data_IF_572330602481
#
_entry.id   IF_572330602481
#
_cell.length_a   1.000
_cell.length_b   1.000
_cell.length_c   1.000
_cell.angle_alpha   90.00
_cell.angle_beta   90.00
_cell.angle_gamma   90.00
#
_symmetry.space_group_name_H-M   'P 1'
#
loop_
_entity.id
_entity.type
_entity.pdbx_description
1 polymer ?
#
# COMPACT_ATOMS: atom_id res chain seq x y z
N UNK A 1 -4.75 28.52 17.84
CA UNK A 1 -4.68 27.11 16.95
C UNK A 1 -4.75 26.03 18.35
N UNK A 2 -5.98 25.78 18.37
CA UNK A 2 -6.09 24.68 19.34
C UNK A 2 -5.19 22.92 19.11
N UNK A 3 -4.17 22.68 19.69
CA UNK A 3 -3.97 21.52 19.34
C UNK A 3 -4.79 20.13 19.37
N UNK A 4 -4.88 19.49 17.88
CA UNK A 4 -6.03 18.29 18.39
C UNK A 4 -5.75 17.56 19.65
N UNK A 5 -5.86 17.53 20.81
CA UNK A 5 -5.55 16.64 21.70
C UNK A 5 -6.36 14.97 21.10
N UNK A 6 -5.76 13.95 20.90
CA UNK A 6 -5.80 13.03 20.05
C UNK A 6 -6.58 12.21 21.11
N UNK A 7 -7.60 10.92 20.89
CA UNK A 7 -8.48 10.82 21.88
C UNK A 7 -7.88 9.36 22.30
N UNK A 8 -8.19 9.44 23.53
CA UNK A 8 -7.47 7.81 24.69
C UNK A 8 -7.71 7.00 23.78
N UNK A 9 -9.02 6.57 23.44
CA UNK A 9 -8.84 5.62 22.69
C UNK A 9 -7.75 4.96 21.92
N UNK A 10 -7.40 5.81 21.09
CA UNK A 10 -6.54 5.95 19.97
C UNK A 10 -5.34 6.17 20.42
N UNK A 11 -4.87 6.79 21.99
CA UNK A 11 -3.90 6.38 22.25
C UNK A 11 -3.22 5.06 22.80
N UNK A 12 -4.12 4.43 23.62
CA UNK A 12 -4.42 3.35 23.90
C UNK A 12 -4.30 1.66 22.82
N UNK A 13 -4.47 2.62 21.50
CA UNK A 13 -4.55 1.82 20.84
C UNK A 13 -3.13 2.18 19.93
N UNK A 14 -2.51 2.83 19.75
CA UNK A 14 -1.50 2.89 19.06
C UNK A 14 0.22 3.02 20.12
N UNK A 15 -0.50 2.35 21.46
CA UNK A 15 0.04 2.16 22.71
C UNK A 15 0.74 0.61 22.59
N UNK A 16 1.82 0.95 23.12
CA UNK A 16 2.73 -0.63 23.05
C UNK A 16 3.67 -1.54 22.42
N UNK A 17 3.33 -2.64 21.97
CA UNK A 17 4.40 -3.18 20.94
C UNK A 17 3.91 -3.75 19.87
N UNK A 18 3.94 -3.10 18.32
CA UNK A 18 3.89 -3.47 17.22
C UNK A 18 4.33 -4.52 16.66
N UNK A 19 3.37 -5.54 16.19
CA UNK A 19 4.48 -6.70 15.57
C UNK A 19 4.24 -6.53 13.98
N UNK A 20 5.07 -7.50 12.95
CA UNK A 20 5.01 -7.64 11.41
C UNK A 20 4.15 -8.41 11.52
N UNK A 21 3.28 -8.01 10.19
CA UNK A 21 2.14 -8.74 9.95
C UNK A 21 2.85 -9.68 8.46
N UNK A 22 2.82 -10.83 8.53
CA UNK A 22 3.29 -11.65 7.79
C UNK A 22 2.51 -12.94 7.17
N UNK A 23 1.92 -13.23 6.23
CA UNK A 23 1.26 -14.78 5.99
C UNK A 23 0.18 -14.78 6.78
N UNK A 24 -0.67 -13.32 6.93
CA UNK A 24 -1.93 -13.68 7.90
C UNK A 24 -1.62 -13.41 9.48
N UNK A 25 -0.33 -13.76 10.03
CA UNK A 25 0.12 -13.52 11.12
C UNK A 25 0.84 -12.29 12.03
N UNK A 26 0.88 -12.59 13.02
CA UNK A 26 1.99 -10.99 13.85
C UNK A 26 2.96 -11.87 14.46
N UNK A 27 4.04 -11.28 14.34
CA UNK A 27 5.52 -11.75 14.29
C UNK A 27 6.77 -10.61 14.40
N UNK A 28 7.23 -11.06 15.83
CA UNK A 28 8.17 -10.46 16.16
C UNK A 28 9.37 -10.17 14.95
N UNK A 29 10.49 -9.66 14.88
CA UNK A 29 11.55 -9.02 14.06
C UNK A 29 12.03 -10.26 14.33
N UNK A 30 12.81 -10.88 13.25
CA UNK A 30 14.17 -12.18 13.45
C UNK A 30 14.89 -11.49 14.83
N UNK A 31 15.23 -10.92 14.50
CA UNK A 31 16.34 -10.20 15.43
C UNK A 31 16.40 -9.67 16.60
N UNK A 32 14.60 -9.99 17.03
CA UNK A 32 13.72 -8.74 18.71
C UNK A 32 14.69 -7.72 18.49
N UNK A 33 15.04 -7.19 17.58
CA UNK A 33 14.64 -5.41 17.72
C UNK A 33 13.80 -4.85 17.47
N UNK A 34 13.47 -3.54 18.38
CA UNK A 34 12.44 -2.89 17.99
C UNK A 34 13.07 -1.15 18.02
N UNK A 35 12.07 -0.11 17.46
CA UNK A 35 12.41 0.42 17.21
C UNK A 35 11.44 1.75 18.11
N UNK A 36 11.98 2.60 18.93
CA UNK A 36 10.83 3.71 19.16
C UNK A 36 10.18 4.69 18.22
N UNK A 37 8.55 4.85 17.92
CA UNK A 37 7.65 5.80 17.75
C UNK A 37 7.81 6.91 18.19
N UNK A 38 7.83 8.36 18.24
CA UNK A 38 7.92 9.60 19.13
C UNK A 38 6.96 10.45 18.57
N UNK A 39 6.36 11.34 19.24
CA UNK A 39 5.04 12.47 18.51
C UNK A 39 6.04 13.36 18.17
N UNK A 40 5.92 13.96 16.73
CA UNK A 40 6.50 15.05 16.74
C UNK A 40 6.73 16.77 17.56
N UNK A 41 5.50 16.45 17.69
CA UNK A 41 4.28 17.69 18.87
C UNK A 41 5.20 17.51 20.41
N UNK A 42 5.23 16.49 21.15
CA UNK A 42 5.74 16.26 22.30
C UNK A 42 7.06 15.46 22.34
N UNK A 43 8.10 14.98 21.53
CA UNK A 43 8.85 13.89 21.49
C UNK A 43 8.67 13.00 22.47
N UNK A 44 7.69 12.35 22.74
CA UNK A 44 7.36 11.34 23.71
C UNK A 44 6.96 10.05 23.20
N UNK A 45 7.70 9.24 23.43
CA UNK A 45 7.27 7.95 23.48
C UNK A 45 6.04 7.43 22.84
N UNK A 46 5.57 7.16 21.73
CA UNK A 46 4.09 7.02 21.50
C UNK A 46 3.90 5.26 21.66
N UNK A 47 4.71 4.98 20.93
CA UNK A 47 5.13 3.12 20.72
C UNK A 47 6.25 2.73 20.72
N UNK A 48 6.48 1.12 20.15
CA UNK A 48 7.56 0.25 20.23
C UNK A 48 7.03 -0.65 18.83
N UNK A 49 7.77 -0.33 17.77
CA UNK A 49 7.86 -1.01 16.45
C UNK A 49 8.79 -2.31 16.20
N UNK A 50 8.48 -3.18 16.58
CA UNK A 50 9.41 -4.14 15.10
C UNK A 50 10.25 -3.96 14.34
N UNK A 51 11.53 -3.99 14.30
CA UNK A 51 12.31 -3.83 13.05
C UNK A 51 12.64 -5.12 12.59
N UNK A 52 11.70 -5.15 11.10
CA UNK A 52 12.28 -6.19 10.19
C UNK A 52 13.66 -5.77 9.65
N UNK A 53 14.33 -7.26 9.38
CA UNK A 53 15.51 -7.56 9.15
C UNK A 53 15.58 -8.38 7.60
N UNK A 54 16.77 -8.59 6.97
CA UNK A 54 16.55 -9.18 5.80
C UNK A 54 16.00 -11.00 5.77
N UNK A 55 16.03 -11.61 7.05
CA UNK A 55 15.03 -12.74 7.25
C UNK A 55 13.37 -12.37 7.56
N UNK A 56 13.24 -11.22 7.80
CA UNK A 56 11.50 -11.13 7.94
C UNK A 56 11.15 -10.57 6.62
N UNK A 57 11.86 -10.15 5.88
CA UNK A 57 11.73 -9.94 4.34
C UNK A 57 11.83 -11.17 3.51
N UNK A 58 12.50 -11.76 3.59
CA UNK A 58 12.76 -12.92 3.00
C UNK A 58 11.30 -14.20 3.21
N UNK A 59 10.81 -13.99 4.64
CA UNK A 59 9.42 -14.66 4.85
C UNK A 59 8.18 -14.31 4.17
N UNK A 60 8.65 -13.09 4.54
CA UNK A 60 7.28 -12.14 3.85
C UNK A 60 7.13 -12.16 1.75
N UNK A 61 8.44 -12.37 1.55
CA UNK A 61 8.25 -12.49 0.07
C UNK A 61 7.88 -14.02 -0.04
N UNK A 62 8.24 -15.08 0.81
CA UNK A 62 8.33 -16.35 0.83
C UNK A 62 6.91 -16.46 0.62
N UNK A 63 5.74 -15.80 1.88
CA UNK A 63 4.55 -15.98 2.01
C UNK A 63 3.77 -15.27 0.79
N UNK A 64 4.27 -14.32 0.39
CA UNK A 64 3.74 -13.59 -0.98
C UNK A 64 3.69 -14.39 -2.25
N UNK A 65 5.21 -15.30 -2.31
CA UNK A 65 5.07 -15.68 -3.12
C UNK A 65 4.11 -17.70 -3.05
N UNK A 66 4.35 -17.87 -1.90
CA UNK A 66 2.98 -19.49 -1.86
C UNK A 66 1.73 -18.73 -2.28
N UNK A 67 1.55 -17.53 -1.62
CA UNK A 67 0.02 -17.10 -1.81
C UNK A 67 -0.54 -16.86 -3.75
N UNK A 68 0.60 -16.81 -4.43
CA UNK A 68 0.64 -16.59 -5.64
C UNK A 68 0.49 -17.53 -6.22
N UNK A 69 1.50 -19.01 -5.85
CA UNK A 69 1.61 -19.99 -6.71
C UNK A 69 0.55 -21.38 -6.48
N UNK A 70 -0.06 -21.14 -5.45
CA UNK A 70 -1.26 -21.75 -4.80
C UNK A 70 -2.91 -20.63 -5.19
N UNK A 71 -2.37 -19.71 -5.97
CA UNK A 71 -3.31 -19.02 -6.57
C UNK A 71 -4.69 -18.66 -5.46
N UNK A 72 -4.25 -18.33 -3.98
CA UNK A 72 -5.29 -17.51 -3.79
C UNK A 72 -5.97 -16.37 -3.75
N UNK A 73 -4.64 -15.25 -4.66
CA UNK A 73 -5.16 -14.25 -5.35
C UNK A 73 -5.48 -14.38 -5.99
N UNK A 74 -4.42 -14.86 -7.01
CA UNK A 74 -4.44 -14.60 -8.60
C UNK A 74 -5.75 -15.89 -9.24
N UNK A 75 -6.14 -16.81 -8.43
CA UNK A 75 -6.81 -17.48 -9.24
C UNK A 75 -8.36 -16.89 -9.08
N UNK A 76 -9.07 -16.08 -7.93
CA UNK A 76 -9.89 -15.30 -7.58
C UNK A 76 -10.61 -15.08 -9.10
N UNK A 77 -12.00 -14.87 -9.31
CA UNK A 77 -12.87 -13.69 -10.58
C UNK A 77 -12.30 -12.47 -9.99
N UNK A 78 -12.44 -11.74 -11.06
CA UNK A 78 -12.24 -10.17 -11.27
C UNK A 78 -13.20 -9.55 -9.84
N UNK A 79 -14.35 -10.28 -9.86
CA UNK A 79 -15.56 -10.00 -9.29
C UNK A 79 -14.92 -10.17 -7.85
N UNK A 80 -14.56 -11.19 -7.45
CA UNK A 80 -14.14 -11.45 -5.71
C UNK A 80 -13.10 -10.99 -5.49
N UNK A 81 -12.49 -10.37 -6.27
CA UNK A 81 -11.06 -9.67 -6.47
C UNK A 81 -12.06 -7.65 -5.98
N UNK A 82 -12.67 -7.29 -6.62
CA UNK A 82 -13.20 -6.08 -6.43
C UNK A 82 -14.27 -6.15 -5.24
N UNK A 83 -14.58 -7.61 -4.49
CA UNK A 83 -15.59 -7.12 -3.64
C UNK A 83 -14.24 -7.46 -2.12
N UNK A 84 -13.20 -7.43 -2.16
CA UNK A 84 -12.16 -8.06 -1.21
C UNK A 84 -12.06 -6.04 -1.38
N UNK A 85 -11.25 -5.27 -2.37
CA UNK A 85 -11.30 -4.48 -2.04
C UNK A 85 -12.47 -3.29 -1.70
N UNK A 86 -13.64 -3.77 -2.10
CA UNK A 86 -14.81 -2.99 -1.85
C UNK A 86 -14.67 -3.35 -0.01
N UNK A 87 -14.93 -4.31 0.28
CA UNK A 87 -15.13 -4.43 1.77
C UNK A 87 -13.40 -3.91 2.70
N UNK A 88 -12.58 -3.47 2.13
CA UNK A 88 -11.23 -2.64 2.30
C UNK A 88 -11.87 -1.35 2.29
N UNK A 89 -12.27 -0.95 1.36
CA UNK A 89 -12.75 0.13 1.58
C UNK A 89 -14.13 0.82 2.65
N UNK A 90 -14.72 0.03 3.04
CA UNK A 90 -16.04 0.05 3.86
C UNK A 90 -15.12 0.10 5.34
N UNK A 91 -14.15 -0.35 5.82
CA UNK A 91 -13.37 -0.87 7.29
C UNK A 91 -12.99 0.52 6.91
N UNK A 92 -11.95 1.04 5.78
CA UNK A 92 -11.24 2.28 6.55
C UNK A 92 -12.43 3.49 6.46
N UNK A 93 -13.54 3.48 5.80
CA UNK A 93 -14.36 4.71 5.72
C UNK A 93 -15.10 4.15 7.36
N UNK A 94 -15.33 2.95 7.64
CA UNK A 94 -15.77 3.07 9.44
C UNK A 94 -14.72 3.68 10.10
N UNK A 95 -13.44 3.32 10.30
CA UNK A 95 -12.52 3.99 11.28
C UNK A 95 -12.08 4.77 10.30
N UNK A 96 -12.41 5.85 9.42
CA UNK A 96 -11.61 7.09 9.35
C UNK A 96 -11.24 8.16 9.80
N UNK A 97 -12.09 8.37 10.83
CA UNK A 97 -11.70 9.35 12.35
C UNK A 97 -10.42 8.68 12.80
N UNK A 98 -10.53 7.49 13.19
CA UNK A 98 -9.30 6.62 13.97
C UNK A 98 -8.44 6.67 13.09
N UNK A 99 -8.16 6.18 11.93
CA UNK A 99 -7.20 6.66 11.52
C UNK A 99 -6.09 8.00 10.84
N UNK A 100 -7.24 8.76 10.65
CA UNK A 100 -6.61 10.24 10.93
C UNK A 100 -6.14 10.62 11.97
N UNK A 101 -6.57 9.95 13.37
CA UNK A 101 -6.40 10.86 14.45
C UNK A 101 -4.47 9.78 14.49
N UNK A 102 -4.70 8.90 14.68
CA UNK A 102 -3.15 7.82 14.32
C UNK A 102 -2.30 8.89 13.25
N UNK A 103 -2.72 9.04 11.91
CA UNK A 103 -1.70 9.93 11.33
C UNK A 103 -0.91 11.10 11.98
N UNK A 104 -1.71 11.61 12.78
CA UNK A 104 -1.58 12.67 13.39
C UNK A 104 -0.58 12.90 14.14
N UNK A 105 -1.13 11.51 15.10
CA UNK A 105 0.07 11.35 16.37
C UNK A 105 1.10 11.12 16.18
N UNK A 106 1.42 10.28 14.58
CA UNK A 106 2.51 9.91 13.71
C UNK A 106 3.33 10.65 13.68
N UNK A 107 2.56 11.68 12.06
CA UNK A 107 3.50 12.72 11.35
C UNK A 107 3.14 13.90 11.82
N UNK A 108 2.47 14.23 12.70
CA UNK A 108 1.95 15.71 13.43
C UNK A 108 1.51 16.29 12.55
N UNK A 109 0.66 16.24 11.21
CA UNK A 109 0.09 16.86 10.81
C UNK A 109 -1.25 17.38 11.35
N UNK A 110 -1.96 18.63 10.66
CA UNK A 110 -3.09 18.95 11.40
C UNK A 110 -4.45 17.72 10.97
N UNK A 111 -5.46 17.98 12.32
CA UNK A 111 -6.23 16.40 11.81
C UNK A 111 -7.35 16.84 10.58
N UNK A 112 -7.42 18.27 10.14
CA UNK A 112 -8.29 18.66 8.96
C UNK A 112 -7.59 17.50 7.72
N UNK A 113 -6.11 17.94 7.54
CA UNK A 113 -5.33 17.68 6.54
C UNK A 113 -4.97 16.02 6.52
N UNK A 114 -4.80 15.59 7.46
CA UNK A 114 -5.14 14.44 7.65
C UNK A 114 -6.52 13.41 7.22
N UNK A 115 -7.66 14.03 7.45
CA UNK A 115 -9.07 13.30 7.67
C UNK A 115 -9.31 13.59 6.14
N UNK A 116 -9.14 14.58 5.16
CA UNK A 116 -8.90 14.79 3.47
C UNK A 116 -7.57 13.68 2.95
N UNK A 117 -6.90 13.14 3.46
CA UNK A 117 -5.56 12.26 2.75
C UNK A 117 -6.51 10.63 3.21
N UNK A 118 -7.24 10.83 4.32
CA UNK A 118 -8.21 9.13 4.51
C UNK A 118 -9.10 9.35 4.20
N UNK A 119 -9.84 10.40 3.68
CA UNK A 119 -11.23 10.38 2.77
C UNK A 119 -10.28 9.64 1.10
N UNK A 120 -9.24 10.84 0.77
CA UNK A 120 -8.95 10.40 -0.67
C UNK A 120 -8.26 8.91 -0.65
N UNK A 121 -7.66 8.29 0.30
CA UNK A 121 -7.86 6.98 0.23
C UNK A 121 -8.61 6.09 -0.18
N UNK A 122 -10.00 6.36 0.83
CA UNK A 122 -11.39 5.45 0.64
C UNK A 122 -11.65 5.67 -0.48
N UNK A 123 -11.61 7.03 -1.33
CA UNK A 123 -12.39 6.86 -2.99
C UNK A 123 -11.09 6.36 -3.91
N UNK A 124 -10.21 6.42 -3.79
CA UNK A 124 -8.72 5.86 -4.96
C UNK A 124 -9.29 4.32 -4.52
N UNK A 125 -9.07 3.47 -2.96
CA UNK A 125 -9.62 2.04 -3.11
C UNK A 125 -11.37 1.94 -3.61
N UNK A 126 -12.10 2.57 -3.57
CA UNK A 126 -13.48 2.68 -4.44
C UNK A 126 -13.00 2.27 -5.83
N UNK A 127 -12.67 3.77 -6.21
CA UNK A 127 -12.45 3.30 -7.88
C UNK A 127 -11.54 2.38 -8.04
N UNK A 128 -10.60 1.66 -7.51
CA UNK A 128 -9.63 0.83 -8.32
C UNK A 128 -10.44 -0.70 -7.77
N UNK A 129 -11.38 -0.77 -7.42
CA UNK A 129 -12.33 -1.87 -6.99
C UNK A 129 -12.92 -1.94 -8.19
N UNK A 130 -13.75 -0.56 -8.42
CA UNK A 130 -14.57 -0.69 -9.72
C UNK A 130 -13.79 -0.68 -10.97
N UNK A 131 -12.46 -0.52 -11.22
CA UNK A 131 -11.93 -0.89 -12.18
C UNK A 131 -11.46 -2.12 -12.22
N UNK A 132 -10.92 -3.05 -11.82
CA UNK A 132 -10.75 -4.52 -11.37
C UNK A 132 -11.18 -5.46 -12.48
N UNK A 133 -12.81 -5.03 -12.37
CA UNK A 133 -14.04 -5.32 -13.63
C UNK A 133 -13.57 -5.14 -15.12
N UNK A 134 -12.75 -3.90 -15.21
CA UNK A 134 -12.99 -3.44 -16.39
C UNK A 134 -11.51 -3.47 -17.68
N UNK A 135 -10.46 -3.90 -16.88
CA UNK A 135 -9.59 -4.30 -17.43
C UNK A 135 -9.53 -4.74 -18.58
N UNK A 136 -9.70 -4.29 -19.86
CA UNK A 136 -9.75 -5.02 -21.60
C UNK A 136 -8.59 -5.16 -22.26
N UNK A 137 -8.36 -6.26 -22.94
CA UNK A 137 -7.37 -5.95 -23.76
C UNK A 137 -7.27 -5.39 -24.87
N UNK A 138 -6.67 -5.44 -25.75
CA UNK A 138 -7.06 -4.43 -27.24
C UNK A 138 -7.26 -5.85 -28.45
N UNK A 139 -8.12 -5.84 -29.13
CA UNK A 139 -7.84 -6.99 -29.74
C UNK A 139 -7.48 -5.56 -31.59
N UNK A 140 -6.60 -5.79 -31.71
CA UNK A 140 -5.70 -5.13 -33.04
C UNK A 140 -5.85 -5.91 -34.18
N UNK A 141 -7.13 -5.65 -35.11
CA UNK A 141 -6.91 -6.57 -36.49
C UNK A 141 -5.52 -6.17 -37.04
N UNK A 142 -5.03 -7.13 -37.51
CA UNK A 142 -3.93 -6.51 -38.45
C UNK A 142 -4.82 -6.50 -39.95
N UNK A 143 -3.91 -5.75 -41.12
CA UNK A 143 -4.21 -5.19 -42.23
C UNK A 143 -4.34 -6.83 -42.78
N UNK A 144 -3.80 -7.70 -42.66
CA UNK A 144 -3.65 -9.53 -43.17
C UNK A 144 -5.02 -10.19 -42.26
N UNK A 145 -5.80 -10.68 -43.23
CA UNK A 145 -7.12 -11.51 -42.04
C UNK A 145 -6.67 -12.87 -41.43
N UNK A 146 -5.62 -13.66 -41.86
CA UNK A 146 -5.23 -14.65 -41.48
C UNK A 146 -4.32 -14.46 -40.40
N UNK A 147 -3.98 -13.18 -39.87
CA UNK A 147 -2.92 -12.75 -38.03
C UNK A 147 -4.29 -11.95 -37.32
N UNK A 148 -3.96 -12.72 -36.35
CA UNK A 148 -4.92 -12.52 -34.98
C UNK A 148 -4.13 -12.22 -33.94
N UNK A 149 -3.93 -10.98 -33.62
CA UNK A 149 -2.54 -10.43 -32.72
C UNK A 149 -3.33 -9.87 -31.46
N UNK A 150 -3.65 -11.00 -30.47
CA UNK A 150 -4.38 -10.77 -29.38
C UNK A 150 -3.34 -10.18 -28.35
N UNK A 151 -3.51 -8.42 -27.82
CA UNK A 151 -2.35 -7.87 -26.93
C UNK A 151 -3.24 -7.93 -24.88
N UNK A 152 -2.60 -9.26 -24.55
CA UNK A 152 -3.56 -9.39 -23.17
C UNK A 152 -2.85 -7.77 -22.34
N UNK A 153 -3.44 -7.43 -21.31
CA UNK A 153 -2.41 -7.04 -20.57
C UNK A 153 -2.15 -7.99 -19.42
N UNK A 154 -1.25 -8.38 -19.40
CA UNK A 154 -0.66 -8.48 -18.23
C UNK A 154 -0.02 -7.98 -17.05
N UNK A 155 -0.61 -7.75 -16.11
CA UNK A 155 0.09 -6.96 -14.98
C UNK A 155 1.25 -7.65 -14.31
N UNK A 156 2.57 -7.33 -15.23
CA UNK A 156 3.83 -7.08 -14.62
C UNK A 156 3.52 -6.32 -13.39
N UNK A 157 4.17 -7.08 -12.37
CA UNK A 157 4.58 -6.48 -11.21
C UNK A 157 5.24 -5.42 -11.50
N UNK A 158 4.40 -3.77 -11.17
CA UNK A 158 4.77 -2.84 -11.37
C UNK A 158 4.87 -2.65 -9.54
N UNK A 159 5.98 -2.01 -8.89
CA UNK A 159 5.76 -1.80 -7.64
C UNK A 159 5.38 -1.31 -6.94
N UNK A 160 4.77 -1.81 -5.45
CA UNK A 160 4.65 -0.46 -4.65
C UNK A 160 5.23 0.71 -4.22
N UNK A 161 6.05 1.09 -4.53
CA UNK A 161 6.77 2.21 -4.98
C UNK A 161 6.32 3.18 -6.25
N UNK A 162 5.55 2.71 -6.29
CA UNK A 162 4.80 3.82 -7.97
C UNK A 162 3.93 4.83 -7.31
N UNK A 163 3.47 4.25 -6.71
CA UNK A 163 2.22 4.65 -5.50
C UNK A 163 2.22 6.11 -4.99
N UNK A 164 3.37 6.10 -4.34
CA UNK A 164 3.50 7.43 -4.27
C UNK A 164 4.31 8.51 -4.76
N UNK A 165 4.96 8.61 -6.21
CA UNK A 165 5.45 9.26 -6.78
C UNK A 165 4.30 10.02 -7.70
N UNK A 166 3.39 9.58 -8.87
CA UNK A 166 2.68 9.88 -9.46
C UNK A 166 2.10 10.96 -8.82
N UNK A 167 0.98 11.01 -7.66
CA UNK A 167 0.56 11.57 -7.01
C UNK A 167 0.78 13.42 -6.73
N UNK A 168 2.33 13.78 -6.87
CA UNK A 168 2.94 14.61 -6.44
C UNK A 168 3.61 15.36 -7.21
N UNK A 169 3.08 15.20 -8.92
CA UNK A 169 3.82 16.01 -10.07
C UNK A 169 2.52 16.29 -11.03
N UNK A 170 1.82 17.40 -10.64
CA UNK A 170 0.75 17.76 -11.64
C UNK A 170 1.50 17.85 -12.96
N UNK A 171 1.21 17.57 -14.40
CA UNK A 171 1.08 18.00 -15.30
C UNK A 171 2.47 17.86 -16.41
N UNK A 172 1.80 17.21 -17.54
CA UNK A 172 2.62 16.73 -18.81
C UNK A 172 2.59 15.48 -19.55
N UNK A 173 1.87 15.47 -20.44
CA UNK A 173 2.07 14.20 -21.50
C UNK A 173 3.35 14.72 -22.42
N UNK A 174 4.05 13.35 -22.02
CA UNK A 174 5.19 12.94 -22.95
C UNK A 174 6.05 12.01 -22.58
N UNK A 175 5.83 10.24 -23.08
CA UNK A 175 6.33 9.43 -23.33
C UNK A 175 6.10 8.20 -24.17
N UNK A 176 5.51 8.60 -25.03
CA UNK A 176 5.18 7.58 -26.58
C UNK A 176 6.30 7.40 -27.28
N UNK A 177 7.26 6.12 -26.63
CA UNK A 177 8.76 6.20 -27.49
C UNK A 177 9.78 5.23 -26.70
N UNK A 178 9.62 4.18 -27.18
CA UNK A 178 11.45 2.91 -27.25
C UNK A 178 10.58 2.29 -25.59
N UNK A 179 10.11 1.08 -25.21
CA UNK A 179 10.47 -0.04 -25.02
C UNK A 179 10.97 -1.46 -25.71
N UNK A 180 12.20 -1.13 -26.59
CA UNK A 180 12.96 -2.34 -26.97
C UNK A 180 14.42 -2.14 -26.38
N UNK A 181 14.72 -3.02 -25.65
CA UNK A 181 16.20 -3.26 -25.04
C UNK A 181 16.80 -1.99 -24.49
N UNK A 182 17.04 -2.55 -23.26
CA UNK A 182 18.47 -3.05 -22.47
C UNK A 182 18.46 -2.66 -20.78
N UNK A 183 18.96 -3.71 -19.91
CA UNK A 183 19.17 -3.51 -18.44
C UNK A 183 20.25 -2.75 -19.10
N UNK A 184 20.57 -1.93 -17.89
CA UNK A 184 21.52 -1.91 -16.91
C UNK A 184 21.39 -1.80 -15.67
N UNK A 185 22.31 -2.35 -14.54
CA UNK A 185 22.12 -2.38 -13.28
C UNK A 185 22.59 -0.95 -12.72
N UNK A 186 21.52 -0.10 -12.09
CA UNK A 186 22.33 0.80 -11.13
C UNK A 186 21.05 0.96 -9.93
N UNK A 187 22.11 0.35 -8.66
CA UNK A 187 20.97 0.76 -7.42
C UNK A 187 20.71 1.95 -6.99
N UNK A 188 19.71 2.50 -6.12
CA UNK A 188 19.42 3.65 -5.78
C UNK A 188 19.62 3.74 -4.29
N UNK A 189 19.82 5.12 -4.18
CA UNK A 189 20.44 5.69 -2.90
C UNK A 189 19.52 5.43 -1.80
N UNK A 190 20.36 4.77 -0.51
CA UNK A 190 19.76 4.80 0.86
C UNK A 190 19.11 5.86 1.53
N UNK A 191 17.57 6.35 1.47
CA UNK A 191 16.81 8.01 1.92
C UNK A 191 15.42 7.20 2.12
N UNK A 192 14.99 6.82 3.49
CA UNK A 192 13.56 7.21 4.22
C UNK A 192 13.22 5.82 4.19
N UNK A 193 12.93 4.75 4.80
CA UNK A 193 12.03 3.60 5.10
C UNK A 193 10.69 4.10 5.50
N UNK A 194 9.85 4.35 5.01
CA UNK A 194 8.30 4.63 5.45
C UNK A 194 7.52 2.93 6.20
N UNK A 195 7.37 2.80 7.14
CA UNK A 195 6.11 2.22 7.28
C UNK A 195 4.98 2.39 6.78
N UNK A 196 3.80 1.92 5.80
CA UNK A 196 2.99 1.78 5.25
C UNK A 196 2.44 0.56 6.43
N UNK A 197 1.82 0.93 7.66
CA UNK A 197 0.96 -0.11 8.53
C UNK A 197 -0.17 -0.49 8.02
N UNK A 198 -0.89 -1.43 7.95
CA UNK A 198 -1.92 -1.90 7.05
C UNK A 198 -2.95 -2.46 8.48
N UNK A 199 -4.03 -1.52 8.43
CA UNK A 199 -5.09 -2.08 8.99
C UNK A 199 -5.60 -3.39 8.92
N UNK A 200 -5.70 -4.50 9.81
CA UNK A 200 -6.27 -6.03 9.35
C UNK A 200 -6.89 -6.20 10.72
N UNK A 201 -8.28 -5.67 10.89
CA UNK A 201 -9.24 -6.70 12.09
C UNK A 201 -9.89 -7.02 11.32
#
# INVERSE_FOLDING_TARGET
MALHDPNEAVLAHVGGQHRLFIDNEWHDAASGKTFEVRNPATGTVVAHVAEGDARDIDRAVQAARRAFDERRWQGLTPEKRADVMWKLAELFERDARTIAEIEVVDNGMPIAFAEWMVGSVVQGLKYYAGMVTKLQGRNVSPALASCRRLQRYWPLLANSADFCSDLLTAGGPCCSRYATMCSPSSAPARKRRRPVLAFCQ
#
